data_IF_987603489858
#
_entry.id   IF_987603489858
#
_cell.length_a   1.000
_cell.length_b   1.000
_cell.length_c   1.000
_cell.angle_alpha   90.00
_cell.angle_beta   90.00
_cell.angle_gamma   90.00
#
_symmetry.space_group_name_H-M   'P 1'
#
loop_
_entity.id
_entity.type
_entity.pdbx_description
1 polymer ?
#
# COMPACT_ATOMS: atom_id res chain seq x y z
N UNK A 1 9.37 29.87 -57.50
CA UNK A 1 11.10 28.56 -57.91
C UNK A 1 11.44 28.85 -55.74
N UNK A 2 10.84 28.47 -55.04
CA UNK A 2 10.94 28.13 -53.97
C UNK A 2 11.76 27.75 -53.51
N UNK A 3 12.69 27.77 -52.75
CA UNK A 3 14.09 27.18 -52.22
C UNK A 3 14.36 27.46 -50.76
N UNK A 4 13.68 26.56 -50.15
CA UNK A 4 13.81 26.70 -48.73
C UNK A 4 14.57 27.08 -47.52
N UNK A 5 14.66 28.08 -47.11
CA UNK A 5 15.43 28.23 -45.86
C UNK A 5 15.69 27.16 -44.92
N UNK A 6 16.98 26.61 -44.15
CA UNK A 6 16.98 25.52 -43.48
C UNK A 6 17.00 26.19 -42.43
N UNK A 7 15.41 26.74 -41.58
CA UNK A 7 15.64 26.52 -40.39
C UNK A 7 15.32 25.76 -39.49
N UNK A 8 16.96 25.05 -39.36
CA UNK A 8 17.64 24.05 -38.18
C UNK A 8 16.45 24.66 -37.04
N UNK A 9 15.61 24.37 -36.66
CA UNK A 9 14.72 23.96 -35.45
C UNK A 9 15.33 23.29 -34.50
N UNK A 10 16.15 24.26 -33.49
CA UNK A 10 17.08 22.97 -32.89
C UNK A 10 16.43 22.01 -32.04
N UNK A 11 15.89 21.02 -32.14
CA UNK A 11 15.34 20.26 -31.32
C UNK A 11 16.09 19.81 -29.83
N UNK A 12 15.97 20.75 -29.23
CA UNK A 12 16.17 20.83 -27.68
C UNK A 12 15.32 19.26 -27.32
N UNK A 13 15.65 18.24 -27.09
CA UNK A 13 15.16 17.26 -26.39
C UNK A 13 16.03 17.83 -25.08
N UNK A 14 14.81 18.20 -24.44
CA UNK A 14 15.34 18.33 -23.11
C UNK A 14 14.77 17.28 -22.70
N UNK A 15 15.55 16.09 -22.67
CA UNK A 15 15.21 14.72 -22.18
C UNK A 15 15.58 15.55 -20.08
N UNK A 16 14.61 16.01 -19.98
CA UNK A 16 14.09 16.16 -18.27
C UNK A 16 13.99 14.43 -18.03
N UNK A 17 15.10 14.04 -17.54
CA UNK A 17 15.17 12.98 -17.01
C UNK A 17 14.33 13.43 -14.85
N UNK A 18 13.15 13.83 -14.60
CA UNK A 18 12.41 13.86 -13.80
C UNK A 18 12.60 12.29 -13.17
N UNK A 19 13.55 12.59 -11.98
CA UNK A 19 13.91 11.97 -11.11
C UNK A 19 12.80 11.77 -9.51
N UNK A 20 11.76 11.20 -10.20
CA UNK A 20 11.03 11.05 -9.23
C UNK A 20 11.02 10.01 -8.04
N UNK A 21 11.91 10.52 -7.14
CA UNK A 21 11.69 9.89 -5.86
C UNK A 21 10.66 10.01 -5.20
N UNK A 22 9.90 8.46 -5.32
CA UNK A 22 8.65 7.94 -4.44
C UNK A 22 9.34 7.59 -2.94
N UNK A 23 9.03 8.36 -1.69
CA UNK A 23 9.01 7.95 -0.84
C UNK A 23 7.25 7.48 -0.10
N UNK A 24 7.64 5.90 0.17
CA UNK A 24 6.98 4.77 0.95
C UNK A 24 6.77 5.56 2.11
N UNK A 25 5.92 5.93 2.90
CA UNK A 25 5.20 5.68 4.10
C UNK A 25 4.78 4.53 4.32
N UNK A 26 5.36 3.39 5.75
CA UNK A 26 4.69 2.76 6.21
C UNK A 26 3.48 3.12 7.02
N UNK A 27 2.45 2.38 7.04
CA UNK A 27 1.06 2.55 7.87
C UNK A 27 1.64 3.15 8.91
N UNK A 28 1.24 4.07 9.73
CA UNK A 28 0.75 4.40 11.56
C UNK A 28 0.72 2.84 12.00
N UNK A 29 1.95 2.35 12.68
CA UNK A 29 2.23 1.28 13.48
C UNK A 29 1.56 2.18 14.64
N UNK A 30 0.08 1.43 14.43
CA UNK A 30 -0.47 1.81 16.04
C UNK A 30 0.37 1.39 16.90
N UNK A 31 0.58 2.75 18.05
CA UNK A 31 1.91 2.02 18.81
C UNK A 31 1.31 2.25 20.48
N UNK A 32 0.32 1.12 20.22
CA UNK A 32 -0.40 0.71 20.58
C UNK A 32 -0.18 -0.81 21.02
N UNK A 33 0.72 -1.31 22.02
CA UNK A 33 0.71 -2.69 22.51
C UNK A 33 0.96 -3.77 21.71
N UNK A 34 2.83 -4.20 22.01
CA UNK A 34 3.15 -5.21 21.76
C UNK A 34 1.57 -6.43 22.72
N UNK A 35 1.50 -6.73 21.98
CA UNK A 35 0.22 -7.26 22.79
C UNK A 35 -0.41 -8.40 22.09
N UNK A 36 -0.18 -9.16 21.02
CA UNK A 36 -0.53 -10.44 19.97
C UNK A 36 -1.85 -10.44 19.75
N UNK A 37 -2.61 -9.49 19.08
CA UNK A 37 -3.25 -9.08 18.77
C UNK A 37 -3.36 -9.08 16.93
N UNK A 38 -4.36 -9.82 16.87
CA UNK A 38 -4.99 -10.54 15.39
C UNK A 38 -5.89 -9.88 14.93
N UNK A 39 -6.28 -9.21 13.81
CA UNK A 39 -7.60 -9.30 13.29
C UNK A 39 -8.24 -10.66 12.75
N UNK A 40 -9.16 -11.05 13.37
CA UNK A 40 -9.72 -12.47 13.08
C UNK A 40 -10.85 -12.18 11.71
N UNK A 41 -10.37 -13.20 10.94
CA UNK A 41 -11.23 -13.23 9.49
C UNK A 41 -12.52 -13.53 9.53
N UNK A 42 -12.95 -13.98 11.04
CA UNK A 42 -14.45 -14.19 10.79
C UNK A 42 -15.13 -12.74 11.62
N UNK A 43 -14.78 -12.00 12.01
CA UNK A 43 -16.11 -10.83 12.43
C UNK A 43 -15.20 -9.58 11.98
N UNK A 44 -13.73 -9.56 11.27
CA UNK A 44 -12.71 -8.42 11.50
C UNK A 44 -12.45 -7.35 12.73
N UNK A 45 -12.79 -7.91 13.76
CA UNK A 45 -12.60 -7.18 14.86
C UNK A 45 -10.72 -8.06 15.30
N UNK A 46 -9.98 -6.80 16.13
CA UNK A 46 -9.03 -7.02 16.55
C UNK A 46 -9.36 -8.40 18.21
N UNK A 47 -8.39 -9.60 17.85
CA UNK A 47 -8.69 -10.60 18.89
C UNK A 47 -7.40 -11.03 19.38
N UNK A 48 -7.39 -11.17 20.57
CA UNK A 48 -5.87 -12.35 20.99
C UNK A 48 -5.62 -13.32 20.40
N UNK A 49 -4.33 -13.23 20.09
CA UNK A 49 -3.71 -14.77 19.42
C UNK A 49 -3.79 -15.69 19.89
N UNK A 50 -4.08 -15.81 21.14
CA UNK A 50 -4.54 -17.33 21.66
C UNK A 50 -6.26 -17.41 21.45
N UNK A 51 -6.67 -16.72 20.78
CA UNK A 51 -8.28 -17.06 20.66
C UNK A 51 -8.31 -17.24 19.16
N UNK A 52 -7.37 -17.51 18.26
CA UNK A 52 -6.99 -17.78 16.98
C UNK A 52 -6.38 -19.36 17.08
N UNK A 53 -7.66 -20.10 15.77
CA UNK A 53 -7.11 -20.81 14.89
C UNK A 53 -5.97 -21.02 14.38
N UNK A 54 -5.38 -22.16 12.92
CA UNK A 54 -3.78 -22.40 12.52
C UNK A 54 -4.15 -21.49 11.31
N UNK A 55 -5.68 -21.43 10.85
CA UNK A 55 -6.31 -20.86 9.74
C UNK A 55 -6.83 -19.08 9.77
N UNK A 56 -6.27 -18.61 11.06
CA UNK A 56 -6.53 -17.12 11.12
C UNK A 56 -7.89 -16.97 11.47
N UNK A 57 -8.69 -17.59 11.69
CA UNK A 57 -10.44 -18.04 12.37
C UNK A 57 -10.21 -17.27 13.69
N UNK A 58 -11.33 -16.99 13.99
CA UNK A 58 -11.43 -16.09 15.69
C UNK A 58 -12.80 -17.40 16.43
N UNK A 59 -12.08 -18.11 17.51
CA UNK A 59 -13.16 -18.77 18.13
C UNK A 59 -14.12 -17.72 19.08
N UNK A 60 -14.68 -16.99 18.33
CA UNK A 60 -15.61 -15.97 18.83
C UNK A 60 -17.10 -16.36 19.03
N UNK A 61 -17.84 -16.45 20.47
CA UNK A 61 -18.75 -16.89 20.65
C UNK A 61 -20.41 -16.32 19.91
N UNK A 62 -19.89 -14.63 19.53
CA UNK A 62 -20.90 -13.90 18.49
C UNK A 62 -20.78 -14.78 17.13
N UNK A 63 -20.12 -15.52 16.81
CA UNK A 63 -19.16 -15.93 15.26
C UNK A 63 -20.38 -17.59 15.53
N UNK A 64 -19.97 -18.14 16.28
CA UNK A 64 -20.34 -19.57 16.55
C UNK A 64 -22.24 -19.76 16.89
N UNK A 65 -22.66 -18.18 17.07
CA UNK A 65 -23.79 -18.06 17.79
C UNK A 65 -24.70 -18.55 16.25
N UNK A 66 -25.83 -19.50 15.82
CA UNK A 66 -26.82 -20.04 14.89
C UNK A 66 -27.28 -18.71 14.23
#
# INVERSE_FOLDING_TARGET
MDQFAPNVLSDFDIDIDIDIDIEVIPPERDGGQSGNAMIGLCCQKKRSASRMDADGRCNCDECLAP
#
